data_IF_301729452252
#
_entry.id   IF_301729452252
#
_cell.length_a   1.000
_cell.length_b   1.000
_cell.length_c   1.000
_cell.angle_alpha   90.00
_cell.angle_beta   90.00
_cell.angle_gamma   90.00
#
_symmetry.space_group_name_H-M   'P 1'
#
loop_
_entity.id
_entity.type
_entity.pdbx_description
1 polymer ?
#
# COMPACT_ATOMS: atom_id res chain seq x y z
N UNK A 1 1.00 5.58 -19.12
CA UNK A 1 1.28 5.97 -18.02
C UNK A 1 0.44 4.95 -17.57
N UNK A 2 1.30 4.63 -16.39
CA UNK A 2 -0.16 3.91 -15.39
C UNK A 2 -1.24 4.34 -14.28
N UNK A 3 -2.58 4.41 -14.98
CA UNK A 3 -3.09 4.97 -13.48
C UNK A 3 -3.62 3.69 -12.26
N UNK A 4 -3.67 4.66 -11.42
CA UNK A 4 -4.09 4.02 -10.20
C UNK A 4 -5.15 4.45 -9.88
N UNK A 5 -6.05 3.35 -9.12
CA UNK A 5 -7.62 3.40 -8.76
C UNK A 5 -7.26 3.06 -7.33
N UNK A 6 -8.56 3.04 -6.55
CA UNK A 6 -8.17 2.76 -4.91
C UNK A 6 -9.89 2.32 -5.21
N UNK A 7 -9.97 0.79 -4.23
CA UNK A 7 -11.26 0.36 -4.03
C UNK A 7 -11.59 1.07 -3.26
N UNK A 8 -13.38 0.79 -3.10
CA UNK A 8 -14.11 2.30 -1.54
C UNK A 8 -13.00 1.48 -0.50
N UNK A 9 -12.61 0.13 -0.04
CA UNK A 9 -12.85 0.07 1.18
C UNK A 9 -11.15 0.75 1.35
N UNK A 10 -10.01 0.75 0.12
CA UNK A 10 -8.98 1.50 0.35
C UNK A 10 -8.90 3.18 0.32
N UNK A 11 -9.61 3.53 -0.61
CA UNK A 11 -10.15 4.62 -0.33
C UNK A 11 -10.46 5.84 0.57
N UNK A 12 -11.49 5.27 1.37
CA UNK A 12 -12.57 5.46 1.76
C UNK A 12 -12.34 5.47 3.92
N UNK A 13 -12.05 4.39 3.93
CA UNK A 13 -12.20 3.39 5.72
C UNK A 13 -10.39 3.68 5.90
N UNK A 14 -9.55 3.15 5.23
CA UNK A 14 -8.07 3.06 5.90
C UNK A 14 -7.73 5.07 5.78
N UNK A 15 -7.51 5.75 5.05
CA UNK A 15 -7.06 6.99 5.20
C UNK A 15 -7.51 7.66 6.39
N UNK A 16 -9.01 7.83 7.07
CA UNK A 16 -9.54 8.02 7.88
C UNK A 16 -9.35 7.72 8.82
N UNK A 17 -9.13 6.36 9.16
CA UNK A 17 -9.10 5.88 10.20
C UNK A 17 -7.17 5.81 10.89
N UNK A 18 -6.11 5.75 9.59
CA UNK A 18 -4.97 5.96 9.96
C UNK A 18 -4.74 7.49 10.79
N UNK A 19 -4.94 8.31 9.96
CA UNK A 19 -5.37 9.84 10.33
C UNK A 19 -5.94 9.75 11.78
N UNK A 20 -7.16 9.42 12.20
CA UNK A 20 -7.51 9.13 13.67
C UNK A 20 -6.11 8.66 14.19
N UNK A 21 -5.12 7.92 14.18
CA UNK A 21 -4.58 7.44 14.61
C UNK A 21 -2.77 8.34 14.39
N UNK A 22 -3.03 9.44 13.73
CA UNK A 22 -2.09 10.40 13.47
C UNK A 22 -0.66 10.00 12.74
N UNK A 23 -1.32 8.83 12.01
CA UNK A 23 -0.26 8.10 11.00
C UNK A 23 -0.81 8.86 9.37
N UNK A 24 -0.54 9.59 9.24
CA UNK A 24 -0.89 10.02 7.54
C UNK A 24 -0.70 9.42 6.27
N UNK A 25 -1.39 8.80 5.51
CA UNK A 25 -0.87 8.15 3.65
C UNK A 25 -1.42 9.06 3.46
N UNK A 26 -0.27 9.18 1.84
CA UNK A 26 -0.69 10.26 0.98
C UNK A 26 -1.07 9.16 -0.12
N UNK A 27 -1.96 9.66 -1.19
CA UNK A 27 -1.44 9.36 -2.63
C UNK A 27 -0.20 8.90 -3.30
N UNK A 28 0.23 10.38 -2.99
CA UNK A 28 1.78 9.91 -3.41
C UNK A 28 2.79 8.99 -2.82
N UNK A 29 2.86 8.79 -1.37
CA UNK A 29 3.35 7.74 -0.66
C UNK A 29 3.11 6.44 -1.54
N UNK A 30 1.25 5.98 -1.44
CA UNK A 30 1.48 4.68 -2.01
C UNK A 30 1.89 4.41 -3.59
N UNK A 31 1.69 5.94 -4.29
CA UNK A 31 2.13 5.46 -5.80
C UNK A 31 3.71 4.64 -5.40
N UNK A 32 4.53 5.89 -4.70
CA UNK A 32 6.00 5.52 -4.58
C UNK A 32 5.98 4.08 -4.22
N UNK A 33 5.55 3.70 -2.61
CA UNK A 33 5.59 2.07 -2.65
C UNK A 33 5.23 1.40 -3.46
N UNK A 34 4.45 1.46 -4.56
CA UNK A 34 3.96 0.64 -5.96
C UNK A 34 5.35 0.39 -6.68
N UNK A 35 5.91 1.81 -7.24
CA UNK A 35 6.81 1.48 -8.26
C UNK A 35 8.23 1.76 -7.76
N UNK A 36 8.22 1.71 -6.24
CA UNK A 36 9.87 2.34 -5.74
C UNK A 36 10.11 1.25 -4.67
N UNK A 37 9.27 -0.28 -4.15
CA UNK A 37 9.27 -0.76 -3.28
C UNK A 37 11.01 -1.11 -2.48
N UNK A 38 10.89 -1.04 -1.05
CA UNK A 38 11.71 -1.90 -0.83
C UNK A 38 11.85 -2.73 -0.54
N UNK A 39 10.42 -3.87 -0.86
CA UNK A 39 10.53 -5.24 -0.62
C UNK A 39 8.91 -5.50 -1.39
N UNK A 40 8.94 -6.69 -2.17
CA UNK A 40 7.62 -6.59 -2.85
C UNK A 40 7.53 -8.47 -2.94
N UNK A 41 6.28 -8.49 -2.66
CA UNK A 41 5.89 -9.84 -2.04
C UNK A 41 4.32 -10.52 -3.45
N UNK A 42 4.13 -11.87 -3.79
CA UNK A 42 3.01 -11.82 -3.96
C UNK A 42 2.12 -12.02 -2.66
N UNK A 43 0.62 -11.52 -3.53
CA UNK A 43 -0.43 -11.72 -2.19
C UNK A 43 -1.04 -12.90 -2.34
N UNK A 44 -1.92 -13.24 -1.58
CA UNK A 44 -2.63 -14.02 -1.00
C UNK A 44 -3.36 -14.74 -2.27
N UNK A 45 -4.43 -14.14 -3.12
CA UNK A 45 -4.45 -14.46 -4.49
C UNK A 45 -3.76 -14.34 -5.99
N UNK A 46 -4.32 -14.87 -6.74
CA UNK A 46 -3.34 -14.66 -8.01
C UNK A 46 -3.58 -12.96 -8.48
N UNK A 47 -2.10 -13.07 -9.03
CA UNK A 47 -2.14 -11.13 -9.38
C UNK A 47 -2.53 -10.06 -8.65
N UNK A 48 -2.33 -10.56 -7.00
CA UNK A 48 -2.29 -9.71 -5.97
C UNK A 48 -0.93 -9.52 -5.74
N UNK A 49 -0.43 -8.44 -5.31
CA UNK A 49 1.13 -7.95 -4.84
C UNK A 49 1.25 -6.91 -3.84
N UNK A 50 1.48 -7.58 -2.97
CA UNK A 50 2.21 -6.64 -1.67
C UNK A 50 3.07 -5.90 -1.85
N UNK A 51 3.28 -4.21 -1.86
CA UNK A 51 4.49 -3.60 -2.15
C UNK A 51 5.17 -3.04 -0.48
N UNK A 52 6.01 -3.27 0.19
CA UNK A 52 6.23 -2.71 1.30
C UNK A 52 7.51 -1.41 1.33
N UNK A 53 7.48 -0.84 2.50
CA UNK A 53 8.14 0.40 2.54
C UNK A 53 8.77 0.85 3.48
N UNK A 54 9.90 1.36 4.20
CA UNK A 54 9.98 1.77 5.48
C UNK A 54 9.37 3.09 5.37
N UNK A 55 8.63 3.84 6.47
CA UNK A 55 8.02 5.01 6.51
C UNK A 55 8.33 6.04 7.95
N UNK A 56 9.14 5.34 8.66
CA UNK A 56 9.66 6.02 9.88
C UNK A 56 10.31 4.81 10.39
N UNK A 57 11.14 5.35 11.89
CA UNK A 57 11.68 4.47 12.57
C UNK A 57 11.56 2.77 12.69
N UNK A 58 10.27 3.02 13.03
CA UNK A 58 9.19 2.04 13.74
C UNK A 58 8.25 0.55 13.06
N UNK A 59 7.82 1.64 11.78
CA UNK A 59 6.89 1.10 10.41
C UNK A 59 7.33 0.79 9.21
N UNK A 60 6.86 0.01 8.82
CA UNK A 60 6.41 -0.34 7.69
C UNK A 60 5.11 0.20 7.31
N UNK A 61 4.90 0.78 5.74
CA UNK A 61 3.74 0.69 5.16
C UNK A 61 3.73 -0.46 4.32
N UNK A 62 2.57 -1.28 4.14
CA UNK A 62 2.53 -2.49 3.02
C UNK A 62 1.11 -1.99 2.40
N UNK A 63 1.47 -2.17 1.29
CA UNK A 63 0.13 -1.65 0.08
C UNK A 63 -0.08 -2.67 -0.93
N UNK A 64 -1.41 -3.59 -0.61
CA UNK A 64 -1.77 -4.57 -1.51
C UNK A 64 -2.58 -4.17 -2.83
N UNK A 65 -1.91 -4.53 -3.92
CA UNK A 65 -2.76 -4.17 -4.86
C UNK A 65 -2.81 -5.66 -6.20
N UNK A 66 -3.31 -5.08 -7.38
CA UNK A 66 -3.26 -5.90 -8.35
C UNK A 66 -3.16 -4.74 -9.80
N UNK A 67 -2.48 -5.18 -10.60
CA UNK A 67 -2.05 -4.81 -11.75
C UNK A 67 -2.85 -5.60 -12.98
N UNK A 68 -4.10 -4.73 -13.46
CA UNK A 68 -5.17 -5.31 -14.58
C UNK A 68 -4.58 -4.20 -15.93
N UNK A 69 -3.67 -4.71 -16.72
CA UNK A 69 -3.19 -3.90 -17.51
C UNK A 69 -2.19 -2.61 -17.33
N UNK A 70 -2.87 -1.60 -18.10
CA UNK A 70 -2.36 0.07 -17.37
C UNK A 70 -2.96 0.73 -16.45
N UNK A 71 -3.61 -0.14 -15.67
CA UNK A 71 -4.61 -0.12 -14.79
C UNK A 71 -4.19 -1.11 -13.27
N UNK A 72 -3.16 0.14 -12.00
CA UNK A 72 -3.09 -0.42 -10.82
C UNK A 72 -4.29 0.15 -9.84
N UNK A 73 -4.67 -1.40 -9.54
CA UNK A 73 -6.09 -1.27 -8.56
C UNK A 73 -5.67 -1.75 -6.98
N UNK A 74 -5.49 -0.74 -5.89
CA UNK A 74 -5.01 -0.68 -4.68
C UNK A 74 -6.19 -0.86 -3.97
N UNK A 75 -6.01 -1.96 -3.24
CA UNK A 75 -7.06 -3.04 -2.80
C UNK A 75 -7.12 -2.75 -1.48
N UNK A 76 -5.87 -2.52 -0.47
CA UNK A 76 -6.38 -2.07 0.79
C UNK A 76 -4.29 -1.57 1.13
N UNK A 77 -4.10 -0.97 2.17
CA UNK A 77 -2.75 -0.55 2.55
C UNK A 77 -3.32 -0.17 4.37
N UNK A 78 -1.82 -0.59 5.01
CA UNK A 78 -1.79 -1.22 6.33
C UNK A 78 -0.17 -1.23 7.03
N UNK A 79 -0.30 -0.23 8.16
CA UNK A 79 1.17 0.22 8.86
C UNK A 79 1.46 -1.23 9.28
N UNK A 80 2.88 -1.52 9.51
CA UNK A 80 3.12 -2.85 10.23
C UNK A 80 4.66 -2.62 11.22
N UNK A 81 4.92 -3.18 11.81
CA UNK A 81 5.92 -2.80 12.12
C UNK A 81 7.31 -3.43 12.05
N UNK A 82 8.62 -2.96 11.96
CA UNK A 82 9.95 -3.38 10.87
C UNK A 82 10.11 -5.10 11.70
N UNK A 83 10.83 -5.63 10.62
CA UNK A 83 10.79 -7.06 11.25
C UNK A 83 9.79 -8.11 11.28
N UNK A 84 8.22 -7.28 11.52
CA UNK A 84 7.41 -8.55 11.27
C UNK A 84 7.21 -9.21 9.75
N UNK A 85 7.28 -8.07 9.28
CA UNK A 85 7.84 -8.63 7.79
C UNK A 85 8.67 -8.32 7.29
N UNK A 86 9.62 -9.15 6.25
CA UNK A 86 10.86 -8.83 5.68
C UNK A 86 11.52 -8.86 6.48
#
# INVERSE_FOLDING_TARGET
MMKIRYTKHAALEKLAILEQHNFVVTRRQIREIIFRPDHQEPGKHPFQFIASKQVDERHILRVVYRKDDDIIIVITFYPAEIGRYY
#
